data_IF_078945259877
#
_entry.id   IF_078945259877
#
_cell.length_a   1.000
_cell.length_b   1.000
_cell.length_c   1.000
_cell.angle_alpha   90.00
_cell.angle_beta   90.00
_cell.angle_gamma   90.00
#
_symmetry.space_group_name_H-M   'P 1'
#
loop_
_entity.id
_entity.type
_entity.pdbx_description
1 polymer ?
#
# COMPACT_ATOMS: atom_id res chain seq x y z
N UNK A 1 -20.65 9.82 -15.52
CA UNK A 1 -20.09 8.99 -14.72
C UNK A 1 -19.93 7.51 -15.44
N UNK A 2 -19.68 6.33 -16.06
CA UNK A 2 -20.43 5.65 -16.42
C UNK A 2 -19.28 4.45 -15.14
N UNK A 3 -19.96 4.22 -13.92
CA UNK A 3 -19.61 2.95 -12.90
C UNK A 3 -19.15 1.78 -13.33
N UNK A 4 -17.92 1.05 -13.01
CA UNK A 4 -16.98 -0.12 -13.58
C UNK A 4 -18.23 -1.18 -12.83
N UNK A 5 -18.65 -0.77 -12.09
CA UNK A 5 -20.12 -1.65 -11.25
C UNK A 5 -20.27 -0.33 -10.10
N UNK A 6 -21.35 -1.29 -9.56
CA UNK A 6 -22.76 -0.23 -8.52
C UNK A 6 -21.34 -0.32 -7.47
N UNK A 7 -21.60 0.98 -6.78
CA UNK A 7 -20.54 1.44 -5.37
C UNK A 7 -19.51 1.16 -5.67
N UNK A 8 -18.56 0.98 -7.45
CA UNK A 8 -17.49 1.00 -7.30
C UNK A 8 -16.66 1.75 -6.88
N UNK A 9 -16.72 3.28 -6.46
CA UNK A 9 -16.11 4.35 -5.97
C UNK A 9 -15.96 3.95 -4.38
N UNK A 10 -17.52 3.82 -3.52
CA UNK A 10 -17.11 3.28 -2.46
C UNK A 10 -16.00 2.32 -2.26
N UNK A 11 -15.70 0.65 -2.68
CA UNK A 11 -15.09 -0.35 -2.35
C UNK A 11 -13.92 0.29 -2.96
N UNK A 12 -13.46 0.96 -3.88
CA UNK A 12 -12.44 1.30 -3.89
C UNK A 12 -11.66 2.33 -2.94
N UNK A 13 -12.56 3.50 -2.80
CA UNK A 13 -12.37 4.21 -1.12
C UNK A 13 -12.19 3.51 -0.11
N UNK A 14 -12.48 2.40 0.45
CA UNK A 14 -12.70 1.69 1.44
C UNK A 14 -11.35 0.53 1.27
N UNK A 15 -10.96 0.60 0.14
CA UNK A 15 -9.84 -0.66 0.18
C UNK A 15 -8.24 0.73 0.12
N UNK A 16 -8.51 1.45 -0.62
CA UNK A 16 -7.53 2.49 -0.54
C UNK A 16 -7.28 2.96 0.67
N UNK A 17 -8.44 3.09 2.35
CA UNK A 17 -8.36 3.59 3.39
C UNK A 17 -7.74 2.51 3.72
N UNK A 18 -8.28 1.17 3.91
CA UNK A 18 -7.51 -0.37 4.72
C UNK A 18 -6.05 0.03 4.14
N UNK A 19 -5.65 -0.69 3.05
CA UNK A 19 -4.19 -1.05 2.62
C UNK A 19 -3.44 0.48 2.44
N UNK A 20 -3.46 1.80 1.82
CA UNK A 20 -3.18 3.07 1.91
C UNK A 20 -3.02 3.64 3.08
N UNK A 21 -3.93 3.93 3.57
CA UNK A 21 -3.98 4.67 5.03
C UNK A 21 -3.63 3.72 6.09
N UNK A 22 -4.39 2.86 6.28
CA UNK A 22 -3.98 2.09 7.53
C UNK A 22 -2.38 1.02 7.25
N UNK A 23 -2.34 0.48 6.52
CA UNK A 23 -0.91 -0.50 6.09
C UNK A 23 -0.20 0.71 5.93
N UNK A 24 -0.09 1.18 5.43
CA UNK A 24 1.37 1.75 4.29
C UNK A 24 1.09 3.32 5.05
N UNK A 25 -0.08 4.26 5.68
CA UNK A 25 0.13 5.01 6.32
C UNK A 25 0.92 4.58 7.73
N UNK A 26 -0.08 4.76 8.60
CA UNK A 26 -0.10 4.33 10.07
C UNK A 26 0.63 2.91 10.50
N UNK A 27 0.55 2.50 9.46
CA UNK A 27 1.91 0.67 10.07
C UNK A 27 2.89 1.37 9.63
N UNK A 28 3.54 1.85 9.08
CA UNK A 28 4.83 2.74 8.41
C UNK A 28 5.19 4.07 9.51
N UNK A 29 4.43 4.56 9.85
CA UNK A 29 4.59 5.79 10.50
C UNK A 29 4.85 5.15 11.73
N UNK A 30 4.17 4.07 12.35
CA UNK A 30 4.98 3.38 14.03
C UNK A 30 6.05 3.04 13.65
N UNK A 31 6.58 2.43 12.54
CA UNK A 31 7.74 2.13 11.95
C UNK A 31 8.82 3.02 11.96
N UNK A 32 8.64 3.94 11.83
CA UNK A 32 9.54 5.28 11.67
C UNK A 32 9.43 5.59 13.21
N UNK A 33 8.47 5.62 14.55
CA UNK A 33 8.86 6.12 15.36
C UNK A 33 9.82 5.03 16.35
N UNK A 34 8.90 4.10 16.28
CA UNK A 34 9.38 2.90 16.93
C UNK A 34 9.67 1.73 16.10
N UNK A 35 10.64 1.56 15.59
CA UNK A 35 11.04 0.24 14.91
C UNK A 35 11.25 -1.15 15.60
N UNK A 36 11.85 -1.16 16.94
CA UNK A 36 11.45 -2.19 17.96
C UNK A 36 9.89 -2.44 18.16
N UNK A 37 9.04 -1.76 18.44
CA UNK A 37 7.67 -1.81 18.42
C UNK A 37 7.16 -2.63 17.50
N UNK A 38 7.70 -2.24 16.56
CA UNK A 38 6.92 -2.36 14.83
C UNK A 38 6.97 -3.89 14.86
N UNK A 39 8.54 -4.53 14.93
CA UNK A 39 9.12 -5.41 14.73
C UNK A 39 8.41 -6.27 15.89
N UNK A 40 8.12 -6.63 17.57
CA UNK A 40 7.00 -6.89 17.98
C UNK A 40 6.04 -7.01 17.23
N UNK A 41 5.22 -5.98 17.36
CA UNK A 41 3.77 -6.65 16.77
C UNK A 41 3.35 -6.95 15.66
N UNK A 42 4.85 -7.37 14.65
CA UNK A 42 4.73 -8.09 13.47
C UNK A 42 4.57 -6.98 12.47
N UNK A 43 4.18 -5.71 12.38
CA UNK A 43 4.75 -4.80 10.84
C UNK A 43 6.02 -4.73 10.13
N UNK A 44 7.26 -5.20 10.72
CA UNK A 44 8.41 -5.02 10.51
C UNK A 44 9.15 -6.85 10.61
N UNK A 45 10.03 -6.78 9.95
CA UNK A 45 10.65 -8.12 9.86
C UNK A 45 11.59 -8.38 10.90
N UNK A 46 11.68 -9.86 11.42
CA UNK A 46 12.97 -9.69 12.66
C UNK A 46 13.57 -9.77 12.20
N UNK A 47 14.84 -9.12 12.24
CA UNK A 47 16.54 -9.50 11.83
C UNK A 47 16.52 -9.31 10.29
N UNK A 48 17.83 -8.91 9.38
CA UNK A 48 17.63 -8.65 8.14
C UNK A 48 19.10 -8.10 7.93
N UNK A 49 20.10 -8.56 7.18
CA UNK A 49 21.10 -7.79 6.83
C UNK A 49 21.26 -6.52 6.97
N UNK A 50 22.32 -5.81 7.88
CA UNK A 50 22.05 -4.44 7.82
C UNK A 50 21.82 -3.47 6.41
N UNK A 51 21.83 -3.89 5.47
CA UNK A 51 21.29 -3.44 4.03
C UNK A 51 19.67 -3.14 3.89
N UNK A 52 19.18 -4.10 4.47
CA UNK A 52 18.02 -4.52 4.12
C UNK A 52 17.24 -3.62 4.90
N UNK A 53 17.65 -3.49 6.45
CA UNK A 53 17.00 -2.67 7.05
C UNK A 53 16.81 -1.27 6.61
N UNK A 54 18.10 -0.85 6.78
CA UNK A 54 18.33 0.45 5.77
C UNK A 54 17.34 0.98 4.90
N UNK A 55 17.35 -0.20 3.85
CA UNK A 55 16.09 0.17 2.21
C UNK A 55 14.62 0.33 3.13
N UNK A 56 14.00 -0.84 4.04
CA UNK A 56 13.12 -0.74 4.87
C UNK A 56 12.69 0.32 5.44
N UNK A 57 13.59 0.93 6.12
CA UNK A 57 13.68 2.00 7.12
C UNK A 57 13.20 3.43 6.17
N UNK A 58 13.61 3.20 4.76
CA UNK A 58 13.57 4.11 4.21
C UNK A 58 12.18 4.47 3.08
N UNK A 59 11.82 3.16 2.79
CA UNK A 59 10.63 2.88 2.37
C UNK A 59 9.59 2.73 3.63
N UNK A 60 9.43 2.93 4.79
CA UNK A 60 8.94 3.62 6.01
C UNK A 60 8.54 5.08 5.97
N UNK A 61 9.48 5.60 5.63
CA UNK A 61 9.44 6.86 5.57
C UNK A 61 9.11 7.66 4.99
N UNK A 62 9.31 7.35 3.02
CA UNK A 62 8.48 7.34 2.22
C UNK A 62 7.04 7.49 1.96
N UNK A 63 6.76 5.79 3.08
CA UNK A 63 5.06 5.72 3.01
C UNK A 63 4.49 6.44 4.38
N UNK A 64 4.93 6.98 5.18
CA UNK A 64 4.45 7.71 5.73
C UNK A 64 4.35 8.96 5.35
N UNK A 65 5.07 9.31 4.59
CA UNK A 65 5.30 11.32 3.76
C UNK A 65 3.95 10.56 3.17
N UNK A 66 3.66 9.58 2.19
CA UNK A 66 2.96 9.86 0.77
C UNK A 66 1.34 9.37 1.84
N UNK A 67 1.57 8.73 2.63
CA UNK A 67 0.39 7.98 2.90
C UNK A 67 -1.11 8.64 2.99
N UNK A 68 -1.50 10.07 3.95
CA UNK A 68 -2.19 11.25 4.30
C UNK A 68 -3.29 11.00 2.58
N UNK A 69 -2.46 10.45 1.39
CA UNK A 69 -2.95 11.07 0.46
C UNK A 69 -4.00 9.81 0.33
N UNK A 70 -3.82 8.78 0.25
CA UNK A 70 -4.61 7.36 0.70
C UNK A 70 -5.84 8.09 1.47
N UNK A 71 -6.00 8.71 2.60
CA UNK A 71 -6.64 9.13 3.47
C UNK A 71 -7.92 10.10 2.75
N UNK A 72 -7.49 11.53 2.00
CA UNK A 72 -8.31 11.93 1.34
C UNK A 72 -8.74 11.44 0.14
N UNK A 73 -8.19 10.86 -0.58
CA UNK A 73 -8.94 10.49 -1.66
C UNK A 73 -9.80 9.19 -1.26
N UNK A 74 -9.39 8.18 -0.66
CA UNK A 74 -10.33 7.08 0.01
C UNK A 74 -11.67 8.01 0.59
N UNK A 75 -11.22 9.00 1.55
CA UNK A 75 -12.81 9.93 1.70
C UNK A 75 -13.35 10.16 0.66
N UNK A 76 -13.15 10.93 -0.24
CA UNK A 76 -13.30 11.36 -1.71
C UNK A 76 -14.24 10.44 -2.37
N UNK A 77 -13.58 9.19 -2.15
CA UNK A 77 -14.41 8.44 -3.67
C UNK A 77 -15.37 8.09 -2.84
N UNK A 78 -15.28 7.74 -1.38
CA UNK A 78 -17.08 7.07 -0.58
C UNK A 78 -17.90 8.06 -0.45
N UNK A 79 -17.43 9.79 -0.52
CA UNK A 79 -18.15 10.99 -0.74
C UNK A 79 -18.68 11.15 -2.16
N UNK A 80 -18.55 10.26 -3.27
CA UNK A 80 -18.39 10.44 -4.79
C UNK A 80 -18.23 11.71 -5.19
N UNK A 81 -17.10 12.52 -4.62
CA UNK A 81 -16.87 13.97 -4.86
C UNK A 81 -15.93 13.68 -5.88
N UNK A 82 -16.10 14.62 -7.25
CA UNK A 82 -15.36 14.94 -8.31
C UNK A 82 -13.61 14.71 -8.07
N UNK A 83 -13.26 15.57 -7.07
CA UNK A 83 -11.59 15.50 -6.48
C UNK A 83 -11.06 14.34 -6.21
N UNK A 84 -11.90 13.53 -5.83
CA UNK A 84 -11.86 12.39 -5.10
C UNK A 84 -11.30 11.49 -6.28
N UNK A 85 -11.68 10.87 -7.18
CA UNK A 85 -11.83 10.65 -8.51
C UNK A 85 -10.40 10.69 -9.41
N UNK A 86 -10.48 12.13 -9.25
CA UNK A 86 -8.85 12.69 -10.14
C UNK A 86 -7.55 12.32 -9.03
N UNK A 87 -8.11 12.30 -7.27
CA UNK A 87 -6.98 12.33 -6.65
C UNK A 87 -6.68 10.41 -6.83
N UNK A 88 -7.59 10.25 -7.11
CA UNK A 88 -7.39 8.25 -6.75
C UNK A 88 -6.43 7.92 -7.49
N UNK A 89 -6.31 8.36 -8.96
CA UNK A 89 -4.76 7.54 -9.56
C UNK A 89 -3.87 7.78 -8.69
N UNK A 90 -3.19 8.77 -7.82
CA UNK A 90 -2.13 8.70 -7.28
C UNK A 90 -1.88 7.80 -6.31
N UNK A 91 -2.97 7.31 -5.48
CA UNK A 91 -3.41 5.87 -4.56
C UNK A 91 -2.90 4.80 -5.48
N UNK A 92 -4.01 4.71 -6.67
CA UNK A 92 -3.75 3.53 -7.39
C UNK A 92 -2.73 3.24 -8.15
N UNK A 93 -1.68 4.17 -8.80
CA UNK A 93 -0.41 3.71 -9.45
C UNK A 93 0.79 3.26 -8.07
N UNK A 94 0.40 3.87 -7.46
CA UNK A 94 1.44 3.56 -6.18
C UNK A 94 1.17 2.56 -5.17
N UNK A 95 0.52 1.89 -5.21
CA UNK A 95 -0.28 0.85 -4.66
C UNK A 95 0.10 -0.50 -5.91
N UNK A 96 -0.44 -0.18 -7.19
CA UNK A 96 0.39 -0.84 -7.85
C UNK A 96 1.89 -1.37 -7.87
N UNK A 97 2.85 -0.02 -7.78
CA UNK A 97 4.09 0.24 -7.93
C UNK A 97 4.33 -0.77 -6.81
N UNK A 98 4.09 -0.57 -5.36
CA UNK A 98 4.30 -1.31 -4.22
C UNK A 98 4.26 -2.54 -4.28
N UNK A 99 3.21 -3.14 -5.14
CA UNK A 99 2.96 -4.48 -4.94
C UNK A 99 3.97 -5.01 -6.30
N UNK A 100 4.34 -4.74 -7.18
CA UNK A 100 5.24 -5.35 -7.93
C UNK A 100 6.83 -5.01 -7.39
N UNK A 101 7.03 -3.73 -6.67
CA UNK A 101 8.49 -3.91 -6.26
C UNK A 101 8.57 -4.86 -5.05
N UNK A 102 8.01 -4.66 -4.09
CA UNK A 102 7.58 -5.94 -3.15
C UNK A 102 7.62 -7.66 -3.78
N UNK A 103 6.92 -7.60 -4.55
CA UNK A 103 6.92 -8.69 -5.04
C UNK A 103 8.47 -9.63 -5.69
N UNK A 104 9.16 -8.71 -6.35
CA UNK A 104 10.40 -8.46 -6.97
C UNK A 104 11.92 -8.22 -5.76
N UNK A 105 11.15 -7.15 -4.68
CA UNK A 105 12.30 -7.10 -3.25
C UNK A 105 12.39 -8.76 -2.45
N UNK A 106 11.20 -9.23 -1.89
CA UNK A 106 10.96 -10.59 -1.57
C UNK A 106 11.44 -11.74 -2.29
N UNK A 107 11.34 -11.76 -3.51
CA UNK A 107 11.59 -12.66 -4.23
C UNK A 107 13.24 -12.91 -4.59
N UNK A 108 14.01 -11.41 -4.55
CA UNK A 108 15.50 -11.59 -4.56
C UNK A 108 16.00 -11.68 -3.48
N UNK A 109 15.86 -11.44 -2.19
CA UNK A 109 15.73 -11.61 -0.92
C UNK A 109 15.79 -12.93 -0.39
N UNK A 110 14.98 -13.96 -1.13
CA UNK A 110 15.26 -15.14 -1.04
C UNK A 110 15.94 -15.97 -1.53
N UNK A 111 16.46 -15.88 -2.87
CA UNK A 111 17.27 -16.15 -3.64
C UNK A 111 18.31 -15.73 -3.48
N UNK A 112 19.09 -14.56 -2.65
CA UNK A 112 20.28 -14.40 -1.59
C UNK A 112 20.28 -15.50 -0.62
N UNK A 113 19.27 -16.00 0.07
CA UNK A 113 19.11 -16.77 0.71
C UNK A 113 18.75 -16.41 2.00
N UNK A 114 17.57 -15.11 2.02
CA UNK A 114 17.10 -14.43 3.12
C UNK A 114 15.96 -14.61 3.34
N UNK A 115 15.35 -15.26 3.89
CA UNK A 115 13.82 -15.65 3.63
C UNK A 115 13.10 -14.71 5.17
N UNK A 116 13.10 -13.93 5.01
CA UNK A 116 12.29 -12.94 5.63
C UNK A 116 10.85 -12.75 5.94
N UNK A 117 10.26 -12.96 4.79
CA UNK A 117 8.90 -12.96 4.73
C UNK A 117 8.30 -14.61 4.09
N UNK A 118 7.26 -14.88 4.57
CA UNK A 118 6.78 -15.93 4.09
C UNK A 118 6.07 -16.10 2.81
N UNK A 119 6.50 -17.14 2.13
CA UNK A 119 5.72 -16.88 0.57
C UNK A 119 3.81 -16.68 0.81
N UNK A 120 3.19 -17.06 1.46
CA UNK A 120 2.17 -16.43 1.88
C UNK A 120 1.92 -15.23 2.45
N UNK A 121 2.31 -14.63 3.14
CA UNK A 121 2.11 -13.32 3.02
C UNK A 121 3.14 -12.21 2.07
N UNK A 122 4.03 -12.80 1.40
CA UNK A 122 4.49 -12.34 -0.19
C UNK A 122 3.61 -12.24 -1.14
N UNK A 123 2.61 -13.64 -1.23
CA UNK A 123 1.51 -13.68 -2.43
C UNK A 123 0.27 -12.41 -1.62
N UNK A 124 -0.05 -12.82 -0.46
CA UNK A 124 -1.07 -12.13 0.03
C UNK A 124 -0.82 -10.39 -0.29
N UNK A 125 0.06 -9.41 0.62
CA UNK A 125 0.75 -8.54 0.37
C UNK A 125 0.47 -7.66 -1.20
N UNK A 126 0.88 -8.96 -2.30
CA UNK A 126 1.16 -8.40 -3.90
C UNK A 126 -0.17 -8.35 -4.08
N UNK A 127 -1.11 -8.82 -4.06
CA UNK A 127 -2.41 -9.34 -4.15
C UNK A 127 -2.81 -8.28 -4.14
N UNK A 128 -3.48 -8.02 -2.03
CA UNK A 128 -4.02 -6.67 -1.91
C UNK A 128 -3.74 -5.25 -2.42
N UNK A 129 -2.61 -5.10 -2.65
CA UNK A 129 -1.97 -3.87 -3.32
C UNK A 129 -2.22 -3.93 -4.43
N UNK A 130 -2.04 -4.73 -5.45
CA UNK A 130 -2.29 -4.99 -6.84
C UNK A 130 -3.70 -4.46 -7.32
N UNK A 131 -4.47 -5.27 -6.77
CA UNK A 131 -6.18 -5.44 -7.01
C UNK A 131 -6.64 -4.10 -6.33
N UNK A 132 -6.13 -3.68 -5.43
CA UNK A 132 -6.99 -2.10 -4.77
C UNK A 132 -5.49 -1.61 -5.64
N UNK A 133 -4.98 -1.24 -5.83
CA UNK A 133 -4.19 -0.40 -6.91
C UNK A 133 -4.97 -0.07 -8.32
N UNK A 134 -5.75 -1.59 -9.02
CA UNK A 134 -5.84 -1.73 -10.37
C UNK A 134 -7.55 -1.21 -10.03
N UNK A 135 -8.23 -1.47 -8.69
CA UNK A 135 -9.61 -1.20 -9.15
C UNK A 135 -9.22 0.77 -8.69
N UNK A 136 -8.97 1.06 -7.83
CA UNK A 136 -8.66 2.38 -7.30
C UNK A 136 -8.05 3.52 -9.31
N UNK A 137 -7.03 2.77 -9.94
CA UNK A 137 -7.04 3.58 -11.02
C UNK A 137 -8.27 2.80 -11.99
N UNK A 138 -8.87 2.24 -12.11
CA UNK A 138 -10.44 1.96 -13.23
C UNK A 138 -11.27 2.50 -12.08
N UNK A 139 -11.58 3.14 -11.10
CA UNK A 139 -12.40 4.20 -10.83
C UNK A 139 -12.14 5.65 -10.80
N UNK A 140 -10.89 5.94 -11.47
CA UNK A 140 -10.58 6.61 -11.34
C UNK A 140 -10.85 6.99 -12.98
N UNK A 141 -10.27 6.27 -13.86
CA UNK A 141 -10.36 6.75 -14.91
C UNK A 141 -12.00 6.83 -15.44
N UNK A 142 -12.94 5.82 -15.20
CA UNK A 142 -14.73 6.12 -15.16
C UNK A 142 -15.05 6.67 -14.07
N UNK A 143 -15.02 7.87 -13.22
CA UNK A 143 -14.80 9.20 -12.39
C UNK A 143 -14.95 10.28 -13.07
N UNK A 144 -13.61 10.01 -13.94
CA UNK A 144 -13.86 11.51 -14.90
C UNK A 144 -14.83 11.90 -16.10
#
# INVERSE_FOLDING_TARGET
MNRVFPHANIVAGVLVLIIGFIFHWVGQLISVLNWGFATRIGLQEKGGPPEYLVYERGTAVADAALGWIYGIAGVGLILDAPWGFKLAWFPGVVLIYHSISAWFWYGNQKRAGHALLSDAKRISWCLANFAAGVLAVAVAWNGT
#
